data_IF_081218478532
#
_entry.id   IF_081218478532
#
_cell.length_a   1.000
_cell.length_b   1.000
_cell.length_c   1.000
_cell.angle_alpha   90.00
_cell.angle_beta   90.00
_cell.angle_gamma   90.00
#
_symmetry.space_group_name_H-M   'P 1'
#
loop_
_entity.id
_entity.type
_entity.pdbx_description
1 polymer ?
#
# COMPACT_ATOMS: atom_id res chain seq x y z
N UNK A 1 5.78 -12.93 -0.80
CA UNK A 1 6.73 -12.63 -0.06
C UNK A 1 6.06 -11.60 0.97
N UNK A 2 5.97 -11.80 2.13
CA UNK A 2 5.45 -10.05 3.37
C UNK A 2 6.98 -10.20 4.19
N UNK A 3 7.53 -10.78 4.23
CA UNK A 3 9.26 -10.59 5.06
C UNK A 3 10.24 -9.61 4.21
N UNK A 4 10.38 -10.39 2.85
CA UNK A 4 11.77 -9.73 2.58
C UNK A 4 11.72 -8.03 2.18
N UNK A 5 10.55 -7.59 2.44
CA UNK A 5 10.45 -6.18 1.88
C UNK A 5 10.01 -5.41 0.90
N UNK A 6 10.61 -4.30 0.25
CA UNK A 6 10.11 -3.86 -1.48
C UNK A 6 11.38 -4.55 -2.79
N UNK A 7 9.95 -5.01 -3.68
CA UNK A 7 11.04 -5.14 -4.64
C UNK A 7 10.40 -4.15 -5.94
N UNK A 8 11.82 -3.13 -6.55
CA UNK A 8 11.82 -2.20 -7.30
C UNK A 8 11.69 -2.67 -9.19
N UNK A 9 11.32 -2.41 -9.79
CA UNK A 9 11.11 -2.48 -11.39
C UNK A 9 10.88 -1.32 -11.72
N UNK A 10 11.44 -1.47 -12.80
CA UNK A 10 11.44 -0.44 -13.62
C UNK A 10 10.47 -0.86 -15.31
N UNK A 11 9.40 -0.20 -15.49
CA UNK A 11 8.34 -1.13 -17.04
C UNK A 11 9.16 -0.87 -17.78
N UNK A 12 9.63 0.47 -17.76
CA UNK A 12 10.76 0.92 -19.25
C UNK A 12 11.96 -0.32 -19.08
N UNK A 13 12.36 -0.80 -18.35
CA UNK A 13 13.12 -2.15 -18.81
C UNK A 13 12.28 -3.52 -19.05
N UNK A 14 11.07 -3.43 -19.41
CA UNK A 14 10.64 -4.76 -20.10
C UNK A 14 11.18 -5.11 -21.36
N UNK A 15 11.79 -6.79 -21.60
CA UNK A 15 12.10 -7.10 -22.31
C UNK A 15 11.63 -7.91 -22.57
N UNK A 16 11.56 -8.00 -24.60
CA UNK A 16 10.78 -9.16 -25.19
C UNK A 16 12.09 -9.91 -25.07
N UNK A 17 11.48 -11.56 -24.68
CA UNK A 17 12.17 -12.78 -25.24
C UNK A 17 12.27 -13.40 -26.62
N UNK A 18 13.36 -13.27 -27.38
CA UNK A 18 12.68 -14.47 -28.75
C UNK A 18 12.68 -15.82 -28.20
N UNK A 19 11.61 -16.36 -29.56
CA UNK A 19 11.93 -17.81 -29.68
C UNK A 19 10.38 -17.88 -28.72
N UNK A 20 10.67 -19.31 -28.02
CA UNK A 20 9.52 -20.09 -26.92
C UNK A 20 9.34 -18.96 -25.61
N UNK A 21 10.03 -17.95 -25.24
CA UNK A 21 9.99 -17.24 -24.28
C UNK A 21 10.40 -17.77 -22.87
N UNK A 22 10.02 -17.56 -21.85
CA UNK A 22 10.73 -17.90 -20.14
C UNK A 22 9.35 -18.16 -19.38
N UNK A 23 9.04 -19.41 -19.30
CA UNK A 23 7.61 -20.15 -18.72
C UNK A 23 6.55 -19.56 -19.11
N UNK A 24 6.45 -19.94 -20.64
CA UNK A 24 5.21 -19.37 -21.35
C UNK A 24 5.20 -17.84 -21.26
N UNK A 25 5.74 -17.09 -21.16
CA UNK A 25 6.03 -15.20 -20.88
C UNK A 25 6.72 -14.72 -22.31
N UNK A 26 6.37 -13.76 -23.28
CA UNK A 26 7.26 -13.43 -23.94
C UNK A 26 7.94 -12.20 -23.57
N UNK A 27 7.80 -11.66 -22.47
CA UNK A 27 8.08 -10.25 -22.10
C UNK A 27 8.64 -10.58 -20.44
N UNK A 28 9.54 -10.41 -20.11
CA UNK A 28 10.44 -10.21 -18.68
C UNK A 28 10.81 -9.00 -18.14
N UNK A 29 10.18 -8.73 -17.26
CA UNK A 29 10.28 -7.24 -15.97
C UNK A 29 11.51 -7.50 -15.47
N UNK A 30 13.04 -7.31 -15.32
CA UNK A 30 14.09 -7.76 -14.23
C UNK A 30 13.90 -6.81 -13.45
N UNK A 31 13.77 -7.24 -12.03
CA UNK A 31 14.40 -6.41 -10.80
C UNK A 31 15.54 -5.62 -10.89
N UNK A 32 14.96 -4.25 -10.90
CA UNK A 32 15.87 -3.22 -10.61
C UNK A 32 16.92 -3.16 -9.22
N UNK A 33 15.91 -3.33 -8.20
CA UNK A 33 16.77 -2.95 -6.83
C UNK A 33 15.66 -3.91 -6.00
N UNK A 34 15.66 -3.78 -4.79
CA UNK A 34 14.90 -4.39 -3.54
C UNK A 34 15.60 -3.83 -2.06
N UNK A 35 14.57 -3.03 -1.48
CA UNK A 35 14.53 -2.71 -0.18
C UNK A 35 14.77 -4.52 1.09
N UNK A 36 15.53 -4.64 1.71
CA UNK A 36 15.35 -5.84 2.13
C UNK A 36 14.81 -4.90 3.49
N UNK A 37 13.78 -5.79 4.44
CA UNK A 37 13.60 -5.29 5.63
C UNK A 37 14.53 -5.80 6.57
N UNK A 38 15.03 -5.10 7.25
CA UNK A 38 15.66 -4.95 8.72
C UNK A 38 15.13 -4.91 9.95
N UNK A 39 14.95 -5.18 11.07
CA UNK A 39 14.03 -5.53 12.46
C UNK A 39 15.31 -5.17 13.29
N UNK A 40 14.64 -3.98 14.46
CA UNK A 40 15.72 -4.21 15.42
C UNK A 40 15.65 -5.73 17.18
N UNK A 41 16.40 -5.91 17.40
CA UNK A 41 16.44 -7.19 18.42
C UNK A 41 15.21 -6.50 18.98
N UNK A 42 14.50 -7.78 19.09
CA UNK A 42 13.26 -7.38 20.62
C UNK A 42 11.96 -7.32 19.59
N UNK A 43 12.34 -6.91 18.92
CA UNK A 43 10.64 -6.03 18.15
C UNK A 43 10.24 -7.64 17.04
N UNK A 44 8.64 -7.32 17.04
CA UNK A 44 8.28 -7.86 16.04
C UNK A 44 7.99 -7.77 14.49
N UNK A 45 8.74 -8.32 13.69
CA UNK A 45 9.30 -7.98 12.11
C UNK A 45 8.09 -7.18 11.80
N UNK A 46 8.12 -6.20 10.87
CA UNK A 46 7.02 -5.88 9.81
C UNK A 46 6.89 -6.97 8.60
N UNK A 47 5.39 -7.21 8.54
CA UNK A 47 4.69 -7.72 7.25
C UNK A 47 4.27 -7.06 6.23
N UNK A 48 5.35 -6.95 5.39
CA UNK A 48 5.03 -6.00 4.49
C UNK A 48 3.01 -6.65 3.23
N UNK A 49 2.08 -6.04 3.99
CA UNK A 49 0.88 -6.78 3.00
C UNK A 49 0.09 -5.66 1.65
N UNK A 50 0.82 -4.88 1.59
CA UNK A 50 0.46 -3.87 0.78
C UNK A 50 1.15 -2.82 0.29
N UNK A 51 1.12 -1.76 -0.60
CA UNK A 51 2.15 -0.69 -1.13
C UNK A 51 1.12 0.16 -1.92
N UNK A 52 1.28 1.35 -1.36
CA UNK A 52 0.83 2.36 -2.35
C UNK A 52 1.91 4.01 -2.45
N UNK A 53 1.13 5.08 -2.71
CA UNK A 53 1.45 6.30 -2.71
C UNK A 53 1.02 7.53 -2.07
N UNK A 54 1.67 8.40 -1.51
CA UNK A 54 1.00 9.74 -1.10
C UNK A 54 1.50 10.38 -2.41
N UNK A 55 1.35 10.95 -3.23
CA UNK A 55 1.37 11.84 -3.87
C UNK A 55 1.41 13.13 -4.08
N UNK A 56 0.96 13.61 -2.98
CA UNK A 56 0.64 15.02 -2.58
C UNK A 56 1.35 15.52 -1.38
N UNK A 57 2.07 14.89 -0.58
CA UNK A 57 3.67 15.21 -0.23
C UNK A 57 4.45 15.98 -0.99
N UNK A 58 5.68 16.68 -0.37
CA UNK A 58 6.24 17.99 -1.63
C UNK A 58 7.11 16.75 -2.15
N UNK A 59 7.82 15.38 -1.65
CA UNK A 59 8.44 14.21 -2.49
C UNK A 59 7.18 13.45 -2.18
N UNK A 60 7.66 12.48 -2.98
CA UNK A 60 6.01 11.64 -3.01
C UNK A 60 6.82 10.37 -1.98
N UNK A 61 5.90 9.88 -1.68
CA UNK A 61 6.14 8.79 -0.26
C UNK A 61 5.47 6.95 -0.22
N UNK A 62 5.92 6.53 0.11
CA UNK A 62 5.54 5.10 -0.33
C UNK A 62 5.12 4.66 1.31
N UNK A 63 3.65 4.63 0.85
CA UNK A 63 2.99 4.06 2.23
C UNK A 63 2.94 2.67 1.98
N UNK A 64 3.11 1.70 3.06
CA UNK A 64 3.23 0.25 3.64
C UNK A 64 2.31 0.10 4.62
N UNK A 65 1.82 -1.29 4.70
CA UNK A 65 1.22 -1.59 6.02
C UNK A 65 0.76 -3.05 6.32
N UNK A 66 0.61 -3.52 7.32
CA UNK A 66 0.33 -4.74 7.66
C UNK A 66 -1.01 -4.90 7.74
N UNK A 67 -1.58 -6.99 6.72
CA UNK A 67 -2.66 -7.32 7.40
C UNK A 67 -2.16 -8.18 8.77
N UNK A 68 -3.38 -7.57 9.52
CA UNK A 68 -3.31 -8.14 10.99
C UNK A 68 -4.80 -8.37 10.89
N UNK A 69 -5.03 -9.61 12.38
CA UNK A 69 -6.39 -9.68 12.97
C UNK A 69 -5.77 -11.02 13.72
N UNK A 70 -6.62 -10.84 14.96
CA UNK A 70 -6.61 -11.95 15.78
C UNK A 70 -5.45 -11.60 16.89
N UNK A 71 -5.12 -10.44 17.06
CA UNK A 71 -3.87 -9.71 17.71
C UNK A 71 -2.48 -9.33 17.91
N UNK A 72 -2.81 -10.11 15.75
CA UNK A 72 -1.44 -9.93 14.76
C UNK A 72 -1.32 -8.12 14.93
N UNK A 73 -0.25 -8.01 15.01
CA UNK A 73 0.00 -6.27 14.37
C UNK A 73 -0.77 -5.74 13.09
N UNK A 74 -0.97 -4.59 12.67
CA UNK A 74 -1.54 -3.81 11.64
C UNK A 74 -1.15 -2.70 11.58
N UNK A 75 0.56 -2.36 12.18
CA UNK A 75 0.85 -1.39 11.44
C UNK A 75 1.00 -0.47 10.11
N UNK A 76 1.35 0.45 10.19
CA UNK A 76 1.23 1.60 9.06
C UNK A 76 2.58 2.07 8.95
N UNK A 77 3.57 2.02 8.38
CA UNK A 77 4.84 3.18 7.62
C UNK A 77 4.85 3.83 6.45
N UNK A 78 4.89 4.85 6.90
CA UNK A 78 5.79 5.74 5.34
C UNK A 78 7.51 6.32 5.18
N UNK A 79 7.66 6.07 4.18
CA UNK A 79 9.15 6.01 3.65
C UNK A 79 9.19 7.36 2.50
N UNK A 80 10.07 8.16 2.94
CA UNK A 80 10.42 9.15 2.02
C UNK A 80 11.19 8.91 0.45
N UNK A 81 11.03 9.06 -0.38
CA UNK A 81 11.31 9.24 -1.75
C UNK A 81 12.68 9.91 -1.69
N UNK A 82 13.89 9.64 -2.41
CA UNK A 82 15.03 10.85 -2.71
C UNK A 82 14.61 12.16 -3.44
N UNK A 83 14.66 13.27 -3.16
CA UNK A 83 14.44 14.25 -4.21
C UNK A 83 14.64 14.29 -5.71
N UNK A 84 13.53 14.40 -6.39
CA UNK A 84 13.41 14.09 -7.89
C UNK A 84 14.10 12.55 -8.34
N UNK A 85 14.00 11.39 -7.76
CA UNK A 85 14.81 9.70 -7.83
C UNK A 85 13.47 8.75 -7.41
N UNK A 86 13.40 8.05 -8.48
CA UNK A 86 12.46 6.61 -8.04
C UNK A 86 13.18 5.51 -6.77
N UNK A 87 13.64 6.13 -5.94
CA UNK A 87 14.16 5.44 -4.57
C UNK A 87 14.04 6.00 -3.61
N UNK A 88 14.06 5.19 -2.33
CA UNK A 88 13.93 5.62 -0.89
C UNK A 88 14.79 6.06 -0.43
N UNK A 89 14.55 7.45 -0.17
CA UNK A 89 15.83 7.92 0.52
C UNK A 89 16.29 7.34 1.82
N UNK A 90 17.80 7.28 1.67
CA UNK A 90 18.76 6.68 2.45
C UNK A 90 19.42 7.17 3.25
N UNK A 91 20.27 6.64 4.58
CA UNK A 91 21.39 7.17 5.66
C UNK A 91 21.66 5.83 6.38
N UNK A 92 23.26 6.35 6.19
CA UNK A 92 23.65 5.17 6.64
C UNK A 92 23.00 3.50 6.10
N UNK A 93 23.24 3.69 4.51
CA UNK A 93 22.72 2.35 4.20
C UNK A 93 21.42 1.39 4.56
N UNK A 94 20.13 2.61 5.62
CA UNK A 94 19.11 2.40 5.65
C UNK A 94 17.92 3.58 5.10
N UNK A 95 16.96 2.89 5.01
CA UNK A 95 15.67 3.78 4.80
C UNK A 95 15.14 3.74 5.91
N UNK A 96 14.76 4.90 6.49
CA UNK A 96 13.80 4.91 7.82
C UNK A 96 12.43 4.95 8.06
N UNK A 97 11.46 5.14 8.31
CA UNK A 97 10.15 5.25 8.01
C UNK A 97 10.22 7.06 8.98
N UNK A 98 9.51 7.36 7.77
CA UNK A 98 9.11 9.16 8.69
C UNK A 98 8.03 9.16 9.83
N UNK A 99 6.97 7.85 9.48
CA UNK A 99 6.09 7.67 10.39
C UNK A 99 5.14 6.38 10.69
N UNK A 100 5.69 5.97 11.44
CA UNK A 100 4.71 4.58 12.62
C UNK A 100 3.26 4.83 13.15
N UNK A 101 2.27 4.44 12.22
CA UNK A 101 1.55 4.00 13.04
C UNK A 101 0.89 3.06 13.76
N UNK A 102 0.80 2.90 14.44
CA UNK A 102 0.27 1.71 15.32
C UNK A 102 -1.45 1.55 16.11
N UNK A 103 -2.50 2.36 15.48
CA UNK A 103 -3.18 2.25 15.96
C UNK A 103 -3.88 1.31 15.22
N UNK A 104 -4.88 0.13 16.72
CA UNK A 104 -5.25 -1.54 16.70
C UNK A 104 -6.29 -0.97 14.93
N UNK A 105 -6.12 -0.98 13.91
CA UNK A 105 -6.60 -1.44 12.75
C UNK A 105 -6.76 -2.78 12.40
N UNK A 106 -7.68 -3.97 12.60
CA UNK A 106 -7.34 -5.35 11.73
C UNK A 106 -8.21 -4.90 10.50
N UNK A 107 -8.00 -6.25 9.75
CA UNK A 107 -8.00 -6.62 8.51
C UNK A 107 -8.11 -5.25 7.39
N UNK A 108 -6.78 -4.36 7.43
CA UNK A 108 -6.25 -3.32 6.62
C UNK A 108 -5.91 -3.98 5.00
N UNK A 109 -6.48 -3.74 4.20
CA UNK A 109 -6.49 -4.50 2.57
C UNK A 109 -5.09 -3.61 1.56
N UNK A 110 -5.06 -1.91 2.61
CA UNK A 110 -4.63 -1.15 1.77
C UNK A 110 -4.77 0.15 2.37
N UNK A 111 -3.79 1.44 1.83
CA UNK A 111 -3.66 2.24 2.72
C UNK A 111 -3.36 3.37 1.51
N UNK A 112 -3.67 4.57 1.69
CA UNK A 112 -3.16 5.77 1.05
C UNK A 112 -2.92 6.79 1.86
N UNK A 113 -2.43 7.80 1.58
CA UNK A 113 -2.60 9.30 1.99
C UNK A 113 -2.59 11.33 1.71
N UNK A 114 -3.30 11.35 1.81
CA UNK A 114 -3.88 12.41 0.89
C UNK A 114 -3.42 13.71 2.29
N UNK A 115 -2.41 14.95 1.82
CA UNK A 115 -1.90 16.20 2.61
C UNK A 115 -2.06 15.27 4.38
N UNK A 116 -1.38 14.56 4.28
CA UNK A 116 -0.86 13.67 5.64
C UNK A 116 -2.50 12.99 6.71
N UNK A 117 -3.30 12.93 5.76
CA UNK A 117 -4.69 11.93 6.06
C UNK A 117 -5.06 10.66 5.35
N UNK A 118 -4.38 9.84 6.29
CA UNK A 118 -4.64 8.33 5.58
C UNK A 118 -6.00 8.19 5.42
N UNK A 119 -6.08 7.26 4.55
CA UNK A 119 -7.56 6.55 3.95
C UNK A 119 -7.04 4.91 3.88
N UNK A 120 -8.12 4.52 4.56
CA UNK A 120 -7.49 3.01 4.93
C UNK A 120 -8.62 1.86 4.46
N UNK A 121 -8.21 1.00 3.47
CA UNK A 121 -9.71 0.16 3.48
C UNK A 121 -9.45 -0.95 4.18
N UNK A 122 -10.41 -1.39 4.88
CA UNK A 122 -10.36 -3.05 5.39
C UNK A 122 -11.34 -3.73 5.36
N UNK A 123 -11.02 -4.88 5.19
CA UNK A 123 -12.13 -5.98 5.15
C UNK A 123 -13.42 -6.27 5.92
N UNK A 124 -14.63 -6.57 5.40
CA UNK A 124 -15.71 -6.93 7.12
C UNK A 124 -16.26 -8.75 6.94
N UNK A 125 -15.00 -9.30 6.32
CA UNK A 125 -15.01 -10.66 6.17
C UNK A 125 -15.68 -11.04 4.54
N UNK A 126 -15.97 -12.54 4.12
CA UNK A 126 -16.52 -12.90 3.13
C UNK A 126 -17.43 -12.40 2.80
N UNK A 127 -18.47 -11.95 3.10
CA UNK A 127 -20.04 -11.65 2.85
C UNK A 127 -19.94 -10.00 2.88
N UNK A 128 -19.75 -9.25 3.27
CA UNK A 128 -20.03 -7.98 3.57
C UNK A 128 -18.84 -6.62 2.49
N UNK A 129 -19.58 -6.01 2.59
CA UNK A 129 -18.70 -4.86 1.33
C UNK A 129 -17.75 -4.15 3.03
N UNK A 130 -16.41 -3.87 2.33
CA UNK A 130 -15.35 -3.68 3.15
C UNK A 130 -15.91 -1.92 3.54
N UNK A 131 -14.99 -1.35 4.32
CA UNK A 131 -14.83 0.05 5.06
C UNK A 131 -13.86 1.21 4.36
N UNK A 132 -14.05 2.40 4.42
CA UNK A 132 -12.73 2.91 4.43
C UNK A 132 -12.84 3.58 5.44
N UNK A 133 -11.38 3.90 6.05
CA UNK A 133 -11.16 4.29 7.44
C UNK A 133 -10.19 5.57 7.41
N UNK A 134 -10.63 6.55 7.93
CA UNK A 134 -9.81 8.06 7.46
C UNK A 134 -9.50 8.10 9.13
N UNK A 135 -7.82 8.63 9.30
CA UNK A 135 -7.20 9.10 10.05
C UNK A 135 -6.53 10.56 9.86
N UNK A 136 -7.11 11.49 9.99
CA UNK A 136 -6.73 12.37 10.33
C UNK A 136 -5.46 13.27 11.39
N UNK A 137 -4.74 13.88 11.07
CA UNK A 137 -3.65 14.88 12.00
C UNK A 137 -4.08 14.95 13.04
N UNK A 138 -4.43 14.38 14.43
CA UNK A 138 -4.66 14.80 15.77
C UNK A 138 -6.03 14.45 15.68
N UNK A 139 -6.63 13.82 15.00
CA UNK A 139 -8.04 13.35 15.29
C UNK A 139 -7.81 11.54 15.70
N UNK A 140 -8.85 10.64 15.74
CA UNK A 140 -9.08 9.66 16.35
C UNK A 140 -9.86 9.09 14.77
N UNK A 141 -9.44 7.96 14.86
CA UNK A 141 -10.02 6.99 13.63
C UNK A 141 -11.51 7.00 13.22
N UNK A 142 -11.77 7.50 12.42
CA UNK A 142 -13.17 7.68 11.93
C UNK A 142 -13.52 6.45 10.70
N UNK A 143 -14.68 5.73 10.94
CA UNK A 143 -15.30 4.61 10.09
C UNK A 143 -16.32 5.36 9.18
N UNK A 144 -15.89 4.78 7.68
CA UNK A 144 -16.99 5.00 6.78
C UNK A 144 -17.29 3.73 6.27
N UNK A 145 -18.40 3.30 6.86
CA UNK A 145 -18.55 1.32 7.18
C UNK A 145 -19.57 0.68 5.66
N UNK A 146 -19.15 -0.25 5.41
CA UNK A 146 -19.76 -0.86 4.33
C UNK A 146 -19.54 -0.18 2.86
N UNK A 147 -19.11 0.81 2.78
CA UNK A 147 -18.85 1.60 1.52
C UNK A 147 -17.81 1.02 0.57
N UNK A 148 -17.32 0.12 0.74
CA UNK A 148 -16.63 -0.87 -0.31
C UNK A 148 -17.35 -1.86 -0.96
N UNK A 149 -16.77 -2.30 -1.92
CA UNK A 149 -17.23 -3.81 -2.22
C UNK A 149 -16.75 -4.98 -1.27
N UNK A 150 -17.20 -6.39 -1.76
CA UNK A 150 -17.11 -6.93 -1.07
C UNK A 150 -15.54 -7.82 -1.63
N UNK A 151 -14.83 -7.96 -0.68
CA UNK A 151 -13.21 -8.79 -0.83
C UNK A 151 -12.56 -7.37 -1.58
N UNK A 152 -12.89 -6.20 -0.90
CA UNK A 152 -11.62 -4.73 -0.78
C UNK A 152 -10.18 -5.59 -1.29
N UNK A 153 -9.42 -4.92 -2.10
CA UNK A 153 -7.65 -4.89 -2.07
C UNK A 153 -7.60 -4.14 -2.76
N UNK A 154 -5.90 -3.58 -1.46
CA UNK A 154 -5.28 -2.24 -2.04
C UNK A 154 -5.55 -0.89 -1.56
N UNK A 155 -5.55 0.14 -2.09
CA UNK A 155 -6.22 1.50 -2.10
C UNK A 155 -5.08 2.46 -2.49
N UNK A 156 -5.29 2.77 -3.58
CA UNK A 156 -4.49 4.48 -3.88
C UNK A 156 -5.01 5.80 -3.98
N UNK A 157 -4.36 7.02 -3.87
CA UNK A 157 -4.97 7.90 -4.31
C UNK A 157 -4.61 8.52 -5.72
N UNK A 158 -5.81 8.85 -6.65
CA UNK A 158 -5.53 10.01 -8.17
C UNK A 158 -5.82 10.88 -7.88
N UNK A 159 -4.77 11.99 -8.01
CA UNK A 159 -4.80 13.38 -7.81
C UNK A 159 -5.86 14.26 -8.40
N UNK A 160 -5.30 13.89 -9.75
CA UNK A 160 -6.03 14.53 -10.86
C UNK A 160 -7.44 14.66 -10.71
N UNK A 161 -8.22 13.66 -10.32
CA UNK A 161 -9.73 13.21 -9.95
C UNK A 161 -10.09 13.70 -8.70
N UNK A 162 -8.95 13.60 -7.61
CA UNK A 162 -9.52 13.50 -6.57
C UNK A 162 -10.20 12.58 -5.99
N UNK A 163 -9.42 11.16 -6.62
CA UNK A 163 -10.17 9.53 -6.38
C UNK A 163 -9.40 8.88 -5.58
N UNK A 164 -9.91 7.89 -4.69
CA UNK A 164 -9.55 6.86 -4.22
C UNK A 164 -9.72 5.95 -4.96
N UNK A 165 -9.15 5.32 -5.22
CA UNK A 165 -8.88 3.32 -5.81
C UNK A 165 -8.76 2.51 -5.55
N UNK A 166 -9.71 1.58 -5.70
CA UNK A 166 -10.03 0.13 -4.65
C UNK A 166 -10.32 -0.94 -6.06
N UNK A 167 -9.57 -2.66 -5.53
CA UNK A 167 -10.10 -3.20 -6.09
C UNK A 167 -10.75 -4.67 -5.91
N UNK A 168 -11.34 -5.47 -5.74
CA UNK A 168 -11.70 -6.41 -5.85
C UNK A 168 -11.10 -7.91 -5.83
N UNK A 169 -10.91 -8.60 -5.00
CA UNK A 169 -9.59 -9.97 -4.77
C UNK A 169 -10.76 -11.11 -5.27
N UNK A 170 -12.12 -11.11 -5.24
CA UNK A 170 -12.64 -12.86 -4.93
C UNK A 170 -13.10 -12.81 -6.76
N UNK A 171 -12.97 -14.29 -7.07
CA UNK A 171 -13.64 -15.01 -7.99
C UNK A 171 -15.04 -14.39 -8.88
N UNK A 172 -15.04 -13.78 -9.80
CA UNK A 172 -15.85 -13.58 -10.26
C UNK A 172 -16.57 -12.41 -9.93
N UNK A 173 -16.13 -11.49 -9.33
CA UNK A 173 -16.15 -10.27 -8.82
C UNK A 173 -15.23 -9.31 -8.60
N UNK A 174 -14.29 -9.56 -9.65
CA UNK A 174 -13.01 -9.01 -9.75
C UNK A 174 -13.61 -7.39 -10.38
N UNK A 175 -13.47 -6.09 -10.06
CA UNK A 175 -13.59 -4.98 -10.70
C UNK A 175 -12.40 -3.84 -10.44
N UNK A 176 -11.96 -2.85 -10.92
CA UNK A 176 -11.50 -2.10 -10.31
C UNK A 176 -12.05 -0.64 -10.36
N UNK A 177 -12.35 0.50 -9.00
CA UNK A 177 -13.53 1.28 -9.33
C UNK A 177 -12.69 2.36 -8.48
N UNK A 178 -13.21 3.46 -8.89
CA UNK A 178 -12.99 4.51 -8.19
C UNK A 178 -14.01 5.01 -7.46
N UNK A 179 -13.85 6.29 -6.11
CA UNK A 179 -14.74 7.11 -5.29
C UNK A 179 -14.28 7.95 -5.24
N UNK A 180 -15.18 9.45 -5.34
CA UNK A 180 -14.27 10.52 -4.93
C UNK A 180 -14.31 10.54 -3.35
N UNK A 181 -13.23 11.35 -2.66
CA UNK A 181 -12.33 11.21 -1.98
C UNK A 181 -13.64 12.07 -1.07
N UNK A 182 -13.50 13.16 -1.72
CA UNK A 182 -14.75 14.04 -0.90
C UNK A 182 -15.90 13.20 -0.09
N UNK A 183 -16.19 12.19 -0.69
CA UNK A 183 -17.34 10.94 0.43
C UNK A 183 -16.90 10.86 1.84
N UNK A 184 -15.22 10.90 1.95
CA UNK A 184 -14.89 10.90 3.43
C UNK A 184 -13.71 11.88 3.73
N UNK A 185 -14.90 13.13 4.09
CA UNK A 185 -14.53 14.43 5.07
C UNK A 185 -14.11 13.98 6.49
#
# INVERSE_FOLDING_TARGET
DTRGGVRVFDLDDCLRIEGEGHDGYRYVLPQRTSYKAVNSDGFQPFRFSFVSLDRTAREHQMIAGEYGIDGATTRLVRFAFEPGKPRLAMRGGFSSPLELVTDKLERMQGATAVNGTYYISTSRGRLRGGSIWVRRPGQALQEYRGVLAKGPEDLTYWPQRDQLWNLCEYPKRRFVYSMPRAQFT
#
